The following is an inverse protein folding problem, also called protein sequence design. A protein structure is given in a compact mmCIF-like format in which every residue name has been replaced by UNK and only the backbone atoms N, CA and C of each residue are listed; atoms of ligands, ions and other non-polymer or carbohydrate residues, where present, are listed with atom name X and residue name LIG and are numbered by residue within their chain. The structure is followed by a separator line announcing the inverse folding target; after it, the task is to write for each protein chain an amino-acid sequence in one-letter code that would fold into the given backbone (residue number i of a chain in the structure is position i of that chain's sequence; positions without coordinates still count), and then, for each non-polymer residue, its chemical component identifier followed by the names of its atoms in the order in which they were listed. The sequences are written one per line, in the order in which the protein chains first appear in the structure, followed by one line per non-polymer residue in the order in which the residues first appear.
data_IF_161356473004
#
_entry.id   IF_161356473004
#
_cell.length_a   1.000
_cell.length_b   1.000
_cell.length_c   1.000
_cell.angle_alpha   90.00
_cell.angle_beta   90.00
_cell.angle_gamma   90.00
#
_symmetry.space_group_name_H-M   'P 1'
#
loop_
_entity.id
_entity.type
_entity.pdbx_description
1 polymer ?
#
# COMPACT_ATOMS: atom_id res chain seq x y z
N UNK A 1 -62.80 -14.49 -45.58
CA UNK A 1 -61.49 -13.79 -44.40
C UNK A 1 -60.87 -14.58 -43.83
N UNK A 2 -59.50 -13.84 -43.74
CA UNK A 2 -58.51 -14.57 -43.50
C UNK A 2 -58.30 -14.79 -41.11
N UNK A 3 -57.82 -15.64 -41.10
CA UNK A 3 -57.37 -16.25 -39.47
C UNK A 3 -56.48 -15.25 -39.04
N UNK A 4 -55.86 -14.07 -38.15
CA UNK A 4 -54.74 -14.13 -37.46
C UNK A 4 -54.44 -14.84 -36.28
N UNK A 5 -53.18 -15.58 -36.71
CA UNK A 5 -52.75 -15.88 -35.81
C UNK A 5 -52.20 -14.67 -34.07
N UNK A 6 -52.05 -14.72 -33.15
CA UNK A 6 -51.95 -13.71 -32.27
C UNK A 6 -50.98 -14.46 -31.50
N UNK A 7 -49.05 -14.75 -31.72
CA UNK A 7 -47.87 -15.32 -31.49
C UNK A 7 -47.59 -14.23 -30.25
N UNK A 8 -48.48 -14.93 -28.91
CA UNK A 8 -47.76 -13.85 -27.52
C UNK A 8 -46.14 -14.29 -27.87
N UNK A 9 -45.22 -13.66 -27.68
CA UNK A 9 -43.85 -14.08 -27.38
C UNK A 9 -43.57 -14.04 -25.80
N UNK A 10 -43.90 -15.31 -25.09
CA UNK A 10 -43.53 -15.28 -23.64
C UNK A 10 -41.59 -15.28 -23.72
N UNK A 11 -40.93 -14.32 -24.00
CA UNK A 11 -39.52 -14.50 -23.91
C UNK A 11 -39.43 -14.08 -22.29
N UNK A 12 -38.77 -15.14 -21.54
CA UNK A 12 -38.32 -15.04 -20.15
C UNK A 12 -37.99 -14.01 -19.74
N UNK A 13 -39.11 -13.11 -18.71
CA UNK A 13 -39.01 -12.16 -17.72
C UNK A 13 -38.37 -12.74 -16.71
N UNK A 14 -37.79 -14.28 -16.44
CA UNK A 14 -37.21 -14.77 -15.18
C UNK A 14 -35.68 -14.73 -15.47
N UNK A 15 -35.58 -14.90 -16.61
CA UNK A 15 -34.01 -14.97 -17.35
C UNK A 15 -32.93 -13.52 -16.90
N UNK A 16 -33.67 -12.77 -17.39
CA UNK A 16 -33.19 -11.00 -16.68
C UNK A 16 -32.91 -10.63 -15.11
N UNK A 17 -33.91 -11.47 -14.10
CA UNK A 17 -34.28 -11.34 -12.67
C UNK A 17 -33.22 -12.12 -12.21
N UNK A 18 -32.69 -13.55 -12.85
CA UNK A 18 -31.78 -14.11 -12.54
C UNK A 18 -30.20 -13.83 -12.54
N UNK A 19 -30.22 -13.20 -14.04
CA UNK A 19 -28.95 -12.54 -13.84
C UNK A 19 -28.55 -11.73 -13.59
N UNK A 20 -29.30 -10.52 -13.23
CA UNK A 20 -29.37 -9.55 -12.05
C UNK A 20 -28.89 -9.49 -10.59
N UNK A 21 -29.76 -10.45 -10.07
CA UNK A 21 -29.11 -11.00 -8.29
C UNK A 21 -27.57 -11.30 -8.50
N UNK A 22 -27.11 -12.28 -9.39
CA UNK A 22 -26.08 -13.05 -9.36
C UNK A 22 -24.90 -11.69 -9.73
N UNK A 23 -25.67 -10.92 -10.70
CA UNK A 23 -24.64 -9.78 -10.16
C UNK A 23 -24.40 -8.84 -9.94
N UNK A 24 -25.58 -8.41 -8.84
CA UNK A 24 -25.75 -7.64 -7.60
C UNK A 24 -25.38 -8.28 -6.48
N UNK A 25 -24.94 -10.07 -6.18
CA UNK A 25 -24.74 -10.90 -5.36
C UNK A 25 -22.92 -10.38 -5.32
N UNK A 26 -22.43 -10.92 -7.04
CA UNK A 26 -21.32 -10.62 -6.52
C UNK A 26 -20.75 -9.05 -6.80
N UNK A 27 -21.32 -7.93 -7.09
CA UNK A 27 -20.71 -6.72 -7.02
C UNK A 27 -20.99 -6.08 -5.29
N UNK A 28 -21.66 -6.86 -4.69
CA UNK A 28 -21.73 -6.23 -2.83
C UNK A 28 -20.64 -7.02 -2.74
N UNK A 29 -19.99 -8.11 -2.85
CA UNK A 29 -19.00 -8.83 -2.81
C UNK A 29 -17.27 -8.09 -2.91
N UNK A 30 -17.66 -7.16 -4.14
CA UNK A 30 -16.65 -6.42 -4.89
C UNK A 30 -16.03 -5.29 -3.96
N UNK A 31 -16.59 -4.87 -2.60
CA UNK A 31 -16.49 -4.03 -1.98
C UNK A 31 -15.67 -4.49 -0.69
N UNK A 32 -14.58 -3.91 -0.34
CA UNK A 32 -13.83 -4.51 0.84
C UNK A 32 -14.43 -4.78 2.28
N UNK A 33 -14.63 -5.43 2.82
CA UNK A 33 -15.61 -5.64 3.94
C UNK A 33 -14.71 -5.60 5.13
N UNK A 34 -13.31 -5.84 4.73
CA UNK A 34 -12.48 -5.56 5.64
C UNK A 34 -11.18 -4.07 5.48
N UNK A 35 -10.90 -3.69 6.61
CA UNK A 35 -9.64 -2.68 6.36
C UNK A 35 -8.51 -2.78 7.37
N UNK A 36 -7.55 -3.26 6.83
CA UNK A 36 -6.33 -3.08 7.51
C UNK A 36 -6.08 -1.76 7.61
N UNK A 37 -5.19 -1.44 8.97
CA UNK A 37 -5.06 -0.07 9.66
C UNK A 37 -3.66 -0.04 9.36
N UNK A 38 -3.09 -1.42 9.38
CA UNK A 38 -1.54 -1.68 9.38
C UNK A 38 -1.34 -3.03 8.99
N UNK A 39 -0.07 -2.89 8.53
CA UNK A 39 0.59 -1.85 7.92
C UNK A 39 0.13 -0.65 6.86
N UNK A 40 0.47 0.70 6.87
CA UNK A 40 0.35 1.16 6.14
C UNK A 40 0.39 0.94 4.42
N UNK A 41 -0.59 1.10 3.53
CA UNK A 41 -0.44 1.41 2.10
C UNK A 41 1.37 1.52 1.61
N UNK A 42 1.60 0.60 1.04
CA UNK A 42 3.17 1.37 0.47
C UNK A 42 4.09 1.54 1.62
N UNK A 43 4.00 1.32 2.50
CA UNK A 43 4.96 1.52 3.75
C UNK A 43 6.27 0.61 3.56
N UNK A 44 7.32 0.88 4.06
CA UNK A 44 8.41 0.13 4.28
C UNK A 44 8.84 -0.09 5.41
N UNK A 45 9.36 -0.44 6.16
CA UNK A 45 9.73 -0.97 7.70
C UNK A 45 11.26 -1.05 7.05
N UNK A 46 12.14 -0.36 8.32
CA UNK A 46 13.77 -0.65 8.47
C UNK A 46 13.74 -1.73 8.16
N UNK A 47 14.76 -2.63 7.76
CA UNK A 47 15.73 -3.97 7.94
C UNK A 47 16.50 -3.71 8.69
N UNK A 48 16.03 -4.99 10.03
CA UNK A 48 17.90 -4.58 10.80
C UNK A 48 18.13 -6.78 10.64
N UNK A 49 19.13 -6.89 10.45
CA UNK A 49 19.87 -8.16 10.17
C UNK A 49 19.24 -8.73 8.55
N UNK A 50 18.48 -8.56 7.63
CA UNK A 50 17.67 -8.53 7.10
C UNK A 50 15.88 -8.94 7.30
N UNK A 51 16.01 -8.20 8.53
CA UNK A 51 14.47 -8.78 8.81
C UNK A 51 13.69 -7.57 9.75
N UNK A 52 12.15 -7.39 9.57
CA UNK A 52 11.30 -6.75 10.78
C UNK A 52 10.41 -7.21 11.22
N UNK A 53 10.10 -6.54 12.31
CA UNK A 53 8.66 -7.05 13.32
C UNK A 53 7.83 -6.11 12.33
N UNK A 54 6.87 -6.54 12.40
CA UNK A 54 5.53 -6.04 11.56
C UNK A 54 4.34 -6.15 12.89
N UNK A 55 2.99 -4.75 12.75
CA UNK A 55 2.16 -4.89 13.43
C UNK A 55 1.01 -5.15 12.43
N UNK A 56 0.20 -6.18 11.96
CA UNK A 56 -1.06 -6.09 11.20
C UNK A 56 -2.25 -6.17 12.12
N UNK A 57 -2.62 -5.15 11.64
CA UNK A 57 -4.14 -4.83 12.55
C UNK A 57 -4.89 -4.00 11.85
N UNK A 58 -6.29 -4.29 12.24
CA UNK A 58 -7.34 -3.22 11.38
C UNK A 58 -8.70 -3.55 11.64
N UNK A 59 -9.83 -3.32 10.97
CA UNK A 59 -11.02 -3.58 11.70
C UNK A 59 -11.62 -4.77 10.72
N UNK A 60 -12.22 -5.65 11.33
CA UNK A 60 -13.89 -6.33 10.97
C UNK A 60 -14.86 -5.62 10.70
N UNK A 61 -15.32 -5.28 9.75
CA UNK A 61 -16.94 -4.70 9.32
C UNK A 61 -17.82 -5.75 9.11
N UNK A 62 -18.18 -6.78 9.81
CA UNK A 62 -19.09 -7.69 9.41
C UNK A 62 -20.33 -7.27 10.52
N UNK A 63 -21.71 -8.07 10.26
CA UNK A 63 -22.83 -8.43 10.70
C UNK A 63 -22.70 -9.98 11.63
N UNK A 64 -21.74 -10.46 10.92
CA UNK A 64 -22.43 -11.79 11.03
C UNK A 64 -21.57 -12.24 12.37
N UNK A 65 -21.64 -13.45 12.71
CA UNK A 65 -21.11 -14.20 13.42
C UNK A 65 -19.34 -14.55 12.85
N UNK A 66 -18.23 -14.44 13.16
CA UNK A 66 -16.77 -14.81 12.85
C UNK A 66 -16.60 -16.05 13.46
N UNK A 67 -16.47 -17.06 13.08
CA UNK A 67 -15.79 -18.40 13.74
C UNK A 67 -14.29 -18.07 13.75
N UNK A 68 -13.39 -17.56 12.48
CA UNK A 68 -11.97 -17.61 12.13
C UNK A 68 -11.42 -16.39 11.82
N UNK A 69 -10.70 -15.79 11.89
CA UNK A 69 -9.52 -14.78 10.91
C UNK A 69 -8.07 -15.27 10.26
N UNK A 70 -8.25 -15.21 9.57
CA UNK A 70 -6.71 -15.67 8.78
C UNK A 70 -6.49 -14.08 8.26
N UNK A 71 -5.05 -14.54 8.17
CA UNK A 71 -4.31 -13.65 6.82
C UNK A 71 -3.07 -14.70 6.29
N UNK A 72 -2.78 -13.97 4.87
CA UNK A 72 -2.05 -14.39 3.84
C UNK A 72 -1.22 -13.20 3.38
N UNK A 73 0.41 -13.12 3.51
CA UNK A 73 0.94 -12.81 2.82
C UNK A 73 1.77 -13.28 2.01
N UNK A 74 2.08 -12.36 0.68
CA UNK A 74 2.35 -12.90 -0.32
C UNK A 74 3.36 -12.42 -1.41
N UNK A 75 4.51 -12.55 -1.79
CA UNK A 75 5.75 -11.79 -2.05
C UNK A 75 5.05 -11.10 -3.33
N UNK A 76 5.79 -10.03 -3.62
CA UNK A 76 6.21 -9.30 -5.33
C UNK A 76 7.24 -9.43 -5.20
N UNK A 77 7.38 -8.97 -6.46
CA UNK A 77 8.57 -8.39 -7.80
C UNK A 77 8.70 -7.13 -7.65
N UNK A 78 9.55 -6.40 -8.03
CA UNK A 78 10.11 -4.76 -7.92
C UNK A 78 8.71 -4.07 -8.63
N UNK A 79 7.99 -4.77 -9.37
CA UNK A 79 6.83 -4.16 -10.67
C UNK A 79 5.39 -4.38 -9.96
N UNK A 80 5.35 -5.07 -8.51
CA UNK A 80 4.11 -5.57 -7.85
C UNK A 80 3.38 -6.82 -8.35
N UNK A 81 4.16 -7.53 -9.42
CA UNK A 81 3.07 -8.87 -9.60
C UNK A 81 3.62 -10.18 -8.27
N UNK A 82 2.86 -10.76 -7.96
CA UNK A 82 3.13 -11.76 -7.32
C UNK A 82 3.79 -13.02 -7.68
N UNK A 83 5.02 -13.20 -6.95
CA UNK A 83 6.00 -14.11 -7.13
C UNK A 83 5.60 -15.24 -6.52
N UNK A 84 5.10 -15.64 -5.28
CA UNK A 84 5.32 -16.60 -4.43
C UNK A 84 4.60 -16.14 -2.97
N UNK A 85 4.81 -17.07 -2.28
CA UNK A 85 3.85 -16.95 -0.98
C UNK A 85 4.66 -17.22 -0.21
N UNK A 86 4.60 -15.79 0.76
CA UNK A 86 5.70 -15.84 2.09
C UNK A 86 4.75 -16.71 3.57
N UNK A 87 3.45 -16.21 3.75
CA UNK A 87 2.58 -17.03 4.51
C UNK A 87 0.94 -17.12 3.98
N UNK A 88 1.01 -18.58 3.89
CA UNK A 88 -0.30 -19.09 3.62
C UNK A 88 -1.54 -18.46 4.62
N UNK A 89 -2.88 -18.83 4.34
CA UNK A 89 -3.46 -18.35 5.14
C UNK A 89 -3.69 -18.94 6.69
N UNK A 90 -3.30 -18.63 7.32
CA UNK A 90 -2.95 -18.70 8.69
C UNK A 90 -4.06 -18.20 10.04
N UNK A 91 -4.48 -19.08 10.62
CA UNK A 91 -4.82 -18.35 11.73
C UNK A 91 -4.70 -17.13 12.15
N UNK A 92 -5.16 -16.17 13.13
CA UNK A 92 -5.18 -15.19 13.79
C UNK A 92 -5.08 -15.88 15.23
N UNK A 93 -4.66 -16.14 16.03
CA UNK A 93 -4.71 -16.27 17.66
C UNK A 93 -5.34 -14.97 18.19
N UNK A 94 -6.58 -14.95 18.22
CA UNK A 94 -7.33 -13.56 18.85
C UNK A 94 -8.02 -13.83 19.86
N UNK A 95 -8.07 -12.92 20.87
CA UNK A 95 -8.86 -13.16 22.36
C UNK A 95 -10.30 -12.89 22.12
N UNK A 96 -11.06 -13.65 21.84
CA UNK A 96 -12.67 -13.94 21.92
C UNK A 96 -13.17 -12.56 22.33
N UNK A 97 -13.08 -11.69 23.31
CA UNK A 97 -13.30 -10.18 23.81
C UNK A 97 -13.16 -9.02 22.82
N UNK A 98 -11.78 -9.14 21.91
CA UNK A 98 -11.70 -8.82 20.69
C UNK A 98 -12.40 -8.60 19.10
N UNK A 99 -12.74 -10.00 18.90
CA UNK A 99 -13.83 -10.13 18.13
C UNK A 99 -14.80 -9.18 18.17
N UNK A 100 -15.18 -9.08 19.69
CA UNK A 100 -16.78 -8.81 19.91
C UNK A 100 -17.12 -7.16 19.53
N UNK A 101 -15.58 -6.12 19.39
CA UNK A 101 -15.09 -4.50 19.21
C UNK A 101 -14.75 -4.89 17.39
N UNK A 102 -15.09 -5.74 16.94
CA UNK A 102 -14.40 -5.88 15.66
C UNK A 102 -13.30 -5.43 14.74
N UNK A 103 -12.57 -5.32 16.13
CA UNK A 103 -10.78 -4.61 16.06
C UNK A 103 -10.35 -6.25 15.98
N UNK A 104 -9.00 -6.28 14.88
CA UNK A 104 -7.86 -7.29 15.13
C UNK A 104 -6.60 -6.82 15.48
N UNK A 105 -5.81 -7.22 15.79
CA UNK A 105 -3.93 -6.93 16.00
C UNK A 105 -3.49 -7.85 16.05
N UNK A 106 -2.19 -8.71 15.31
CA UNK A 106 -0.98 -9.39 15.27
C UNK A 106 0.18 -8.92 15.29
N UNK A 107 1.19 -9.26 15.63
CA UNK A 107 2.52 -9.06 15.37
C UNK A 107 3.61 -10.50 14.61
N UNK A 108 3.74 -9.94 12.99
CA UNK A 108 4.65 -10.84 12.30
C UNK A 108 5.80 -10.46 12.57
N UNK A 109 6.60 -11.76 13.20
CA UNK A 109 7.84 -11.56 13.65
C UNK A 109 9.08 -11.60 12.51
N UNK A 110 9.95 -11.35 12.00
CA UNK A 110 11.12 -12.22 11.62
C UNK A 110 10.71 -12.01 9.92
N UNK A 111 10.11 -11.17 9.71
CA UNK A 111 9.62 -10.91 8.06
C UNK A 111 10.60 -10.61 7.50
N UNK A 112 11.21 -11.52 6.76
CA UNK A 112 12.76 -11.04 5.50
C UNK A 112 12.71 -10.27 5.03
N UNK A 113 13.29 -9.36 4.44
CA UNK A 113 13.30 -8.27 3.18
C UNK A 113 12.78 -8.73 1.91
N UNK A 114 11.74 -7.96 1.33
CA UNK A 114 10.68 -8.05 0.25
C UNK A 114 9.77 -7.11 0.42
N UNK A 115 9.20 -7.02 -0.81
CA UNK A 115 8.22 -6.29 -1.29
C UNK A 115 6.79 -7.22 -1.15
N UNK A 116 5.83 -7.04 -0.31
CA UNK A 116 4.56 -8.02 -0.25
C UNK A 116 3.09 -7.15 -0.29
N UNK A 117 2.08 -8.12 -0.44
CA UNK A 117 1.05 -8.19 -0.05
C UNK A 117 0.47 -8.44 0.98
N UNK A 118 -0.08 -8.05 1.87
CA UNK A 118 -0.96 -8.63 3.05
C UNK A 118 -2.24 -8.65 2.43
N UNK A 119 -3.40 -9.94 2.64
CA UNK A 119 -4.59 -9.69 2.89
C UNK A 119 -5.03 -10.85 4.42
N UNK A 120 -6.49 -9.92 4.76
CA UNK A 120 -7.30 -11.19 5.74
C UNK A 120 -8.58 -11.32 5.05
N UNK A 121 -8.85 -12.29 5.72
CA UNK A 121 -9.94 -12.77 5.36
C UNK A 121 -11.31 -13.48 6.43
N UNK A 122 -11.79 -13.69 7.06
CA UNK A 122 -12.81 -14.23 7.72
C UNK A 122 -13.76 -15.02 7.64
N UNK A 123 -14.37 -16.54 8.30
CA UNK A 123 -14.84 -17.66 8.25
C UNK A 123 -15.77 -16.99 8.67
N UNK A 124 -17.33 -17.32 7.93
CA UNK A 124 -18.56 -16.70 8.72
C UNK A 124 -19.04 -17.84 8.90
N UNK A 125 -20.57 -17.78 10.05
CA UNK A 125 -20.92 -18.47 10.84
C UNK A 125 -20.05 -20.35 12.00
N UNK A 126 -21.58 -20.79 11.59
CA UNK A 126 -20.98 -22.12 12.02
C UNK A 126 -20.51 -23.12 11.39
N UNK A 127 -21.03 -22.95 9.66
CA UNK A 127 -21.28 -24.08 8.56
C UNK A 127 -19.79 -23.99 7.73
N UNK A 128 -19.42 -22.92 8.01
CA UNK A 128 -17.76 -22.85 7.71
C UNK A 128 -16.75 -22.56 6.14
N UNK A 129 -18.23 -22.23 4.78
CA UNK A 129 -18.08 -22.14 3.91
C UNK A 129 -17.80 -20.78 3.04
N UNK A 130 -18.29 -19.86 3.29
CA UNK A 130 -18.47 -18.54 3.30
C UNK A 130 -16.98 -17.05 4.34
N UNK A 131 -16.48 -16.69 2.60
CA UNK A 131 -15.45 -16.35 3.81
C UNK A 131 -15.21 -14.45 3.08
N UNK A 132 -15.20 -13.67 3.59
CA UNK A 132 -15.43 -12.17 3.57
C UNK A 132 -13.76 -11.98 3.18
N UNK A 133 -13.22 -10.76 3.13
CA UNK A 133 -12.11 -10.81 2.76
C UNK A 133 -11.71 -8.91 2.65
N UNK A 134 -10.37 -8.68 2.96
CA UNK A 134 -10.24 -7.36 2.84
C UNK A 134 -9.79 -7.06 1.47
N UNK A 135 -9.02 -5.61 1.07
CA UNK A 135 -8.09 -5.27 -0.30
C UNK A 135 -6.85 -5.85 0.32
N UNK A 136 -6.28 -6.27 -0.82
CA UNK A 136 -4.49 -6.48 -0.50
C UNK A 136 -4.02 -4.80 -0.26
N UNK A 137 -3.11 -5.22 1.12
CA UNK A 137 -2.42 -3.49 1.64
C UNK A 137 -0.96 -4.29 1.16
N UNK A 138 0.00 -3.27 0.55
CA UNK A 138 1.53 -3.33 0.20
C UNK A 138 1.90 -2.88 1.25
N UNK A 139 3.11 -3.83 1.65
CA UNK A 139 4.25 -3.34 2.21
C UNK A 139 5.77 -3.81 2.13
N UNK A 140 6.50 -2.71 2.92
CA UNK A 140 7.85 -3.61 2.61
C UNK A 140 8.52 -3.78 3.52
N UNK A 141 9.67 -4.54 3.80
CA UNK A 141 10.82 -4.86 4.74
C UNK A 141 11.84 -4.37 3.82
N UNK A 142 12.79 -3.18 3.80
CA UNK A 142 13.84 -2.57 3.23
C UNK A 142 14.72 -1.62 3.55
N UNK A 143 14.94 -0.47 3.15
CA UNK A 143 15.74 0.84 3.22
C UNK A 143 14.13 2.18 3.22
N UNK A 144 14.42 2.65 4.84
CA UNK A 144 14.01 4.27 4.82
C UNK A 144 15.12 5.24 4.75
N UNK A 145 14.95 5.78 3.67
CA UNK A 145 16.06 6.36 3.31
C UNK A 145 15.61 8.33 3.54
N UNK A 146 16.22 9.17 4.50
CA UNK A 146 16.07 10.18 5.04
C UNK A 146 17.28 11.45 4.66
N UNK A 147 16.54 12.18 3.55
CA UNK A 147 17.36 12.87 2.53
C UNK A 147 17.04 14.36 3.97
N UNK A 148 18.43 14.71 4.42
CA UNK A 148 18.55 16.03 4.93
C UNK A 148 19.56 17.17 4.26
N UNK A 149 18.49 18.57 4.30
CA UNK A 149 19.07 19.87 3.83
C UNK A 149 18.53 20.57 3.11
N UNK A 150 18.83 21.99 2.72
CA UNK A 150 18.19 22.44 1.56
C UNK A 150 18.63 22.80 0.42
N UNK A 151 19.98 21.96 -0.05
CA UNK A 151 20.49 21.97 -1.15
C UNK A 151 20.41 20.51 -1.71
N UNK A 152 20.82 19.52 -0.82
CA UNK A 152 20.55 18.19 -1.13
C UNK A 152 19.54 17.93 -1.72
N UNK A 153 19.37 17.07 -3.28
CA UNK A 153 18.68 16.18 -3.89
C UNK A 153 17.72 17.04 -4.39
N UNK A 154 17.64 18.10 -4.44
CA UNK A 154 16.60 19.26 -4.92
C UNK A 154 16.31 18.35 -6.75
N UNK A 155 16.98 17.82 -6.87
CA UNK A 155 16.78 18.01 -8.66
C UNK A 155 16.60 19.26 -9.33
N UNK A 156 17.19 19.14 -10.99
CA UNK A 156 16.84 19.78 -11.65
C UNK A 156 15.52 20.34 -12.45
N UNK A 157 15.13 21.70 -12.81
CA UNK A 157 13.96 21.82 -12.80
C UNK A 157 13.30 21.16 -14.51
N UNK A 158 12.54 21.03 -14.54
CA UNK A 158 12.19 19.83 -16.40
C UNK A 158 12.21 20.41 -17.49
N UNK A 159 12.63 22.16 -17.63
CA UNK A 159 12.86 22.75 -18.29
C UNK A 159 14.23 23.38 -18.55
N UNK A 160 15.39 23.17 -17.92
CA UNK A 160 16.53 23.34 -18.26
C UNK A 160 17.46 22.73 -18.79
N UNK A 161 18.10 23.08 -20.32
CA UNK A 161 18.85 22.59 -21.28
C UNK A 161 19.35 21.43 -21.15
N UNK A 162 19.54 20.76 -19.98
CA UNK A 162 19.86 19.53 -20.04
C UNK A 162 19.33 18.03 -19.56
N UNK A 163 18.05 18.22 -19.98
CA UNK A 163 16.73 17.54 -19.86
C UNK A 163 17.32 16.49 -18.32
N UNK A 164 16.10 15.76 -17.84
CA UNK A 164 15.81 15.08 -16.78
C UNK A 164 15.83 13.52 -17.58
N UNK A 165 16.41 12.84 -16.66
CA UNK A 165 16.65 11.57 -17.29
C UNK A 165 15.32 11.03 -17.30
N UNK A 166 15.03 10.10 -18.90
CA UNK A 166 14.02 9.35 -19.44
C UNK A 166 13.96 7.76 -18.60
N UNK A 167 13.13 7.99 -17.33
CA UNK A 167 13.10 6.49 -17.17
C UNK A 167 12.36 5.58 -18.19
N UNK A 168 12.90 5.00 -18.78
CA UNK A 168 12.45 3.35 -19.54
C UNK A 168 12.03 2.39 -19.07
N UNK A 169 10.65 1.91 -19.32
CA UNK A 169 9.87 0.67 -18.63
C UNK A 169 9.59 0.68 -17.93
N UNK A 170 8.68 0.37 -17.10
CA UNK A 170 7.39 -0.05 -15.84
C UNK A 170 8.24 0.97 -15.04
N UNK A 171 7.63 1.74 -14.17
CA UNK A 171 8.27 1.83 -12.72
C UNK A 171 8.27 0.92 -11.74
N UNK A 172 9.21 1.09 -11.16
CA UNK A 172 9.13 0.12 -9.95
C UNK A 172 8.32 0.50 -8.83
N UNK A 173 7.64 -0.53 -8.57
CA UNK A 173 6.17 -0.46 -7.65
C UNK A 173 6.51 -0.79 -6.45
N UNK A 174 7.74 -1.29 -5.84
CA UNK A 174 8.19 -1.04 -4.70
C UNK A 174 9.19 0.26 -3.76
N UNK A 175 9.16 1.20 -4.95
CA UNK A 175 9.89 2.54 -4.48
C UNK A 175 8.56 3.41 -4.37
N UNK A 176 8.62 3.97 -3.27
CA UNK A 176 7.50 4.88 -2.52
C UNK A 176 8.50 6.28 -1.76
N UNK A 177 7.35 6.90 -1.69
CA UNK A 177 7.26 8.47 -0.88
C UNK A 177 6.78 8.88 0.14
N UNK A 178 6.43 9.82 0.91
CA UNK A 178 5.21 10.38 1.07
C UNK A 178 4.68 11.44 0.14
N UNK A 179 3.66 11.47 -0.63
CA UNK A 179 3.53 12.45 -1.34
C UNK A 179 2.15 13.65 -0.79
N UNK A 180 3.03 14.40 0.58
CA UNK A 180 2.64 15.32 1.18
C UNK A 180 3.54 16.71 1.40
N UNK A 181 3.15 17.36 0.46
CA UNK A 181 4.38 18.74 0.90
C UNK A 181 3.04 19.65 1.68
N UNK A 182 3.77 19.74 2.56
CA UNK A 182 2.82 20.15 3.87
C UNK A 182 4.02 21.68 4.87
N UNK A 183 3.71 22.59 3.46
CA UNK A 183 4.17 23.79 3.62
C UNK A 183 3.46 24.38 4.61
N UNK A 184 3.72 24.70 6.31
CA UNK A 184 3.11 25.27 7.01
C UNK A 184 1.37 25.07 7.21
N UNK A 185 0.78 23.90 7.03
CA UNK A 185 -0.35 23.29 7.86
C UNK A 185 0.22 23.24 9.10
N UNK A 186 -1.16 23.39 9.83
CA UNK A 186 -1.04 23.21 11.23
C UNK A 186 -2.47 21.85 11.47
N UNK A 187 -2.50 21.01 10.54
CA UNK A 187 -2.77 19.61 10.36
C UNK A 187 -2.16 19.07 10.03
N UNK A 188 -1.23 17.80 11.00
CA UNK A 188 -0.67 17.25 10.49
C UNK A 188 -1.51 16.02 9.66
N UNK A 189 -1.97 15.49 8.52
CA UNK A 189 -2.95 14.86 7.82
C UNK A 189 -1.81 13.50 8.32
N UNK A 190 -2.60 12.20 8.30
CA UNK A 190 -1.82 11.29 8.48
C UNK A 190 -0.92 10.35 7.14
N UNK A 191 0.17 9.97 7.29
CA UNK A 191 0.95 9.91 5.96
C UNK A 191 0.48 9.21 5.10
N UNK A 192 0.69 9.48 3.77
CA UNK A 192 0.31 8.54 3.01
C UNK A 192 1.21 8.43 1.83
N UNK A 193 1.78 7.03 1.75
CA UNK A 193 2.84 6.60 0.76
C UNK A 193 1.99 6.52 -0.33
N UNK A 194 2.77 6.87 -1.63
CA UNK A 194 2.43 6.49 -2.90
C UNK A 194 3.34 6.26 -3.36
N UNK A 195 3.23 5.60 -4.24
CA UNK A 195 4.43 5.13 -5.78
C UNK A 195 4.97 6.40 -6.39
N UNK A 196 6.46 6.23 -6.06
CA UNK A 196 7.33 6.84 -6.19
C UNK A 196 7.97 6.92 -7.58
N UNK A 197 7.06 7.30 -8.92
CA UNK A 197 7.27 7.44 -10.02
C UNK A 197 7.14 9.23 -10.62
N UNK A 198 7.70 9.34 -11.52
CA UNK A 198 7.96 10.41 -12.53
C UNK A 198 7.02 10.17 -13.20
N UNK A 199 6.01 11.50 -13.82
CA UNK A 199 4.73 11.51 -15.17
C UNK A 199 5.25 12.32 -15.73
N UNK A 200 4.27 12.36 -16.90
CA UNK A 200 4.67 13.60 -17.96
C UNK A 200 3.67 14.68 -17.16
N UNK A 201 2.98 14.14 -16.44
CA UNK A 201 2.37 15.54 -15.23
C UNK A 201 2.88 15.73 -14.11
N UNK A 202 3.98 15.33 -13.97
CA UNK A 202 4.93 15.42 -13.17
C UNK A 202 5.80 16.96 -12.80
N UNK A 203 4.90 18.46 -13.17
CA UNK A 203 5.45 19.40 -12.47
C UNK A 203 5.38 19.62 -11.32
N UNK A 204 4.63 18.84 -10.63
CA UNK A 204 4.04 19.33 -9.09
C UNK A 204 4.33 17.97 -7.97
N UNK A 205 5.05 16.98 -8.27
CA UNK A 205 4.71 15.62 -7.35
C UNK A 205 5.87 16.17 -6.03
N UNK A 206 5.83 16.61 -4.99
CA UNK A 206 6.64 17.35 -3.62
C UNK A 206 7.41 16.04 -2.98
N UNK A 207 8.14 15.54 -2.38
CA UNK A 207 8.45 14.66 -1.74
C UNK A 207 8.06 15.24 -0.26
N UNK A 208 7.24 14.84 0.33
CA UNK A 208 7.12 15.23 2.18
C UNK A 208 8.35 15.37 2.75
N UNK A 209 8.57 16.62 3.62
CA UNK A 209 7.74 18.29 3.29
C UNK A 209 8.40 18.84 2.55
N UNK A 210 9.30 19.16 1.75
CA UNK A 210 9.67 20.56 1.55
C UNK A 210 10.48 20.17 -0.13
N UNK A 211 10.19 19.01 -0.59
CA UNK A 211 10.62 18.59 -2.15
C UNK A 211 10.24 19.29 -3.55
N UNK A 212 10.41 20.39 -3.26
CA UNK A 212 9.84 21.44 -4.27
C UNK A 212 9.96 21.38 -5.78
N UNK A 213 10.21 20.91 -6.94
CA UNK A 213 10.45 20.57 -7.78
C UNK A 213 10.65 19.88 -8.46
N UNK A 214 10.41 18.44 -8.07
CA UNK A 214 10.59 17.23 -8.86
C UNK A 214 10.98 15.77 -8.12
N UNK A 215 10.69 14.25 -8.78
CA UNK A 215 10.97 13.46 -8.09
C UNK A 215 11.39 12.37 -8.68
N UNK A 216 12.54 12.96 -10.06
CA UNK A 216 12.90 12.09 -11.00
C UNK A 216 14.28 11.52 -10.34
N UNK A 217 15.40 12.37 -9.36
CA UNK A 217 16.64 12.13 -8.89
C UNK A 217 16.19 10.97 -7.75
N UNK A 218 15.32 11.32 -6.91
CA UNK A 218 14.99 10.15 -6.11
C UNK A 218 14.23 8.89 -6.25
N UNK A 219 13.35 8.74 -7.43
CA UNK A 219 13.19 7.16 -8.38
C UNK A 219 14.21 7.07 -9.25
N UNK A 220 15.23 7.26 -9.88
CA UNK A 220 16.55 7.05 -10.68
C UNK A 220 17.54 6.54 -9.30
N UNK A 221 17.44 7.22 -8.17
CA UNK A 221 18.39 6.34 -6.67
C UNK A 221 17.96 4.87 -6.32
N UNK A 222 16.67 5.33 -5.62
CA UNK A 222 15.72 4.23 -5.65
C UNK A 222 15.67 2.92 -6.68
N UNK A 223 15.82 3.42 -7.95
CA UNK A 223 15.97 2.04 -8.88
C UNK A 223 17.12 1.30 -8.90
N UNK A 224 18.44 2.25 -8.97
CA UNK A 224 19.58 1.92 -8.61
C UNK A 224 19.65 0.84 -7.52
N UNK A 225 19.14 1.42 -6.25
CA UNK A 225 19.42 0.55 -5.04
C UNK A 225 18.68 -0.55 -5.41
N UNK A 226 17.64 -0.77 -5.85
CA UNK A 226 16.87 -1.88 -5.84
C UNK A 226 17.35 -3.21 -6.73
N UNK A 227 17.95 -2.14 -7.81
CA UNK A 227 18.83 -2.86 -8.72
C UNK A 227 20.15 -3.78 -8.36
N UNK A 228 20.60 -3.07 -7.60
CA UNK A 228 22.16 -3.57 -6.96
C UNK A 228 21.70 -4.31 -5.95
N UNK A 229 21.09 -4.66 -4.82
CA UNK A 229 20.31 -4.88 -3.95
C UNK A 229 19.94 -6.64 -4.81
N UNK A 230 18.70 -6.38 -5.53
CA UNK A 230 18.83 -7.78 -6.90
C UNK A 230 19.87 -8.48 -6.76
N UNK A 231 21.26 -7.61 -7.74
CA UNK A 231 22.36 -8.20 -8.28
C UNK A 231 23.07 -9.09 -6.67
N UNK A 232 23.04 -8.20 -5.84
CA UNK A 232 24.04 -8.58 -4.44
C UNK A 232 23.89 -9.19 -3.78
N UNK A 233 22.28 -9.15 -3.24
CA UNK A 233 21.83 -9.99 -2.48
C UNK A 233 20.68 -11.08 -2.69
N UNK A 234 20.35 -10.92 -4.26
CA UNK A 234 19.24 -11.73 -4.76
C UNK A 234 17.67 -11.76 -4.60
N UNK A 235 17.22 -10.44 -4.16
CA UNK A 235 16.25 -9.73 -3.31
C UNK A 235 16.13 -8.53 -3.49
N UNK A 236 14.12 -8.59 -4.07
CA UNK A 236 13.92 -7.37 -3.65
C UNK A 236 13.65 -6.34 -3.00
N UNK A 237 14.71 -5.18 -2.28
CA UNK A 237 15.06 -4.33 -1.33
C UNK A 237 13.94 -3.05 -1.92
N UNK A 238 12.66 -3.40 -0.94
CA UNK A 238 11.91 -1.89 -1.17
C UNK A 238 12.27 -0.81 -0.55
N UNK A 239 12.13 0.50 -1.02
CA UNK A 239 12.94 1.79 -0.93
C UNK A 239 11.33 2.63 -0.37
N UNK A 240 11.46 3.37 0.85
CA UNK A 240 10.88 4.58 0.77
C UNK A 240 11.74 5.95 0.96
N UNK A 241 11.34 6.56 0.73
CA UNK A 241 12.37 7.92 0.75
C UNK A 241 10.97 9.18 1.59
N UNK A 242 12.43 9.52 2.34
CA UNK A 242 11.85 11.37 2.85
C UNK A 242 12.61 12.66 2.81
N UNK A 243 12.08 13.40 2.54
CA UNK A 243 12.77 14.65 2.42
C UNK A 243 12.61 15.64 3.61
N UNK A 244 13.76 15.59 4.73
CA UNK A 244 12.99 16.58 5.59
C UNK A 244 13.88 18.04 5.14
N UNK A 245 13.56 19.22 4.67
CA UNK A 245 14.36 19.95 4.70
C UNK A 245 13.51 20.53 5.92
N UNK A 246 14.71 21.41 6.53
CA UNK A 246 14.51 22.36 7.83
C UNK A 246 14.83 24.22 6.91
N UNK A 247 13.79 25.02 6.87
CA UNK A 247 14.24 26.13 6.26
C UNK A 247 14.42 26.93 7.74
N UNK A 248 15.90 26.93 8.22
CA UNK A 248 15.97 27.71 9.32
C UNK A 248 16.71 29.41 8.64
N UNK A 249 15.96 29.98 8.13
CA UNK A 249 16.02 31.62 7.86
C UNK A 249 16.32 32.24 9.75
N UNK A 250 17.41 31.84 9.74
CA UNK A 250 17.52 32.69 11.17
C UNK A 250 18.35 32.09 11.96
N UNK A 251 19.33 32.72 13.00
CA UNK A 251 20.36 32.56 13.26
C UNK A 251 20.22 31.89 14.86
N UNK A 252 19.33 31.27 15.25
CA UNK A 252 18.64 30.00 16.19
C UNK A 252 19.20 28.94 16.31
N UNK A 253 19.92 28.41 16.64
CA UNK A 253 20.75 26.89 17.15
C UNK A 253 19.60 26.37 17.60
N UNK A 254 18.91 24.83 17.01
CA UNK A 254 18.18 23.59 17.29
C UNK A 254 19.31 23.63 18.83
N UNK A 255 18.60 23.96 19.99
CA UNK A 255 18.73 22.99 21.31
C UNK A 255 17.92 22.15 21.04
N UNK A 256 18.44 20.87 20.63
CA UNK A 256 18.19 19.16 21.09
C UNK A 256 18.31 19.49 22.58
N UNK A 257 17.33 19.94 23.41
CA UNK A 257 17.56 19.19 24.85
C UNK A 257 17.65 18.23 24.83
N UNK A 258 18.35 17.07 25.30
CA UNK A 258 18.46 16.14 25.93
C UNK A 258 17.29 15.95 27.13
N UNK A 259 16.60 14.99 26.28
CA UNK A 259 15.61 14.36 27.46
C UNK A 259 16.62 13.14 27.82
N UNK A 260 16.84 12.78 28.88
CA UNK A 260 17.37 11.75 29.41
C UNK A 260 16.14 10.78 29.37
N UNK A 261 16.65 9.65 29.45
CA UNK A 261 16.00 7.75 30.11
C UNK A 261 15.47 8.44 31.54
#
# INVERSE_FOLDING_TARGET
MKKYIIGLLFCSLAGIAMSQSNAREAAVNAVPVHTITLPLERTVYQRVNNEATIRLAGQLRTIRFISQVQYKVEKLDKYGTVTGIQTDWTSLALNPIILSGGLFSTTLNNVPTGWYNVQIRTRLGFTGSLYEYSAPTKFGIGEVLFFAGQSNAQGAPLDLAGGTPTFSGQPYDCISAINQNCWCKNTYQFPEFSLLTKSSQDTYSRIAPNGNQNVWCYEALGRKLVDQAEISEGKVVPIVVFKAQLLITGKSQQKMSKQSL
#
